data_IF_657790880023
#
_entry.id   IF_657790880023
#
_cell.length_a   1.000
_cell.length_b   1.000
_cell.length_c   1.000
_cell.angle_alpha   90.00
_cell.angle_beta   90.00
_cell.angle_gamma   90.00
#
_symmetry.space_group_name_H-M   'P 1'
#
loop_
_entity.id
_entity.type
_entity.pdbx_description
1 polymer ?
#
# COMPACT_ATOMS: atom_id res chain seq x y z
N UNK A 1 13.99 10.79 -8.45
CA UNK A 1 14.39 12.41 -8.62
C UNK A 1 12.93 13.15 -7.87
N UNK A 2 12.81 13.88 -6.72
CA UNK A 2 11.73 15.06 -6.76
C UNK A 2 12.30 16.79 -6.84
N UNK A 3 11.45 17.26 -7.64
CA UNK A 3 12.07 18.72 -7.41
C UNK A 3 11.34 19.87 -6.54
N UNK A 4 10.22 18.95 -6.15
CA UNK A 4 9.46 19.71 -4.90
C UNK A 4 10.21 19.70 -3.81
N UNK A 5 10.45 18.43 -3.70
CA UNK A 5 11.23 17.83 -2.07
C UNK A 5 13.02 17.45 -2.83
N UNK A 6 13.37 18.08 -3.33
CA UNK A 6 14.42 17.23 -3.66
C UNK A 6 15.89 17.05 -2.28
N UNK A 7 15.63 17.13 -1.10
CA UNK A 7 16.03 16.50 0.33
C UNK A 7 15.59 14.89 0.58
N UNK A 8 14.51 14.16 -0.29
CA UNK A 8 14.16 13.40 -0.12
C UNK A 8 14.79 12.26 -0.95
N UNK A 9 15.61 12.32 -2.08
CA UNK A 9 16.41 11.56 -2.78
C UNK A 9 17.63 11.30 -2.44
N UNK A 10 18.06 9.89 -2.50
CA UNK A 10 19.19 9.37 -1.96
C UNK A 10 20.07 9.73 -2.68
N UNK A 11 21.20 9.69 -2.05
CA UNK A 11 22.75 10.36 -2.17
C UNK A 11 23.38 9.02 -3.38
N UNK A 12 22.92 8.23 -2.95
CA UNK A 12 24.21 6.97 -3.60
C UNK A 12 23.27 6.31 -5.04
N UNK A 13 22.01 6.89 -5.22
CA UNK A 13 21.44 6.46 -6.48
C UNK A 13 20.23 6.55 -6.77
N UNK A 14 19.32 7.49 -7.61
CA UNK A 14 18.28 7.82 -8.01
C UNK A 14 17.57 7.40 -9.38
N UNK A 15 16.34 7.10 -10.07
CA UNK A 15 16.17 7.31 -11.22
C UNK A 15 15.50 8.93 -11.32
N UNK A 16 16.22 9.36 -12.48
CA UNK A 16 15.18 10.39 -12.70
C UNK A 16 14.07 10.36 -13.21
N UNK A 17 13.05 11.23 -13.30
CA UNK A 17 11.77 11.32 -13.68
C UNK A 17 11.44 10.47 -15.40
N UNK A 18 12.30 11.05 -16.31
CA UNK A 18 12.77 10.23 -17.97
C UNK A 18 12.97 8.94 -17.61
N UNK A 19 13.99 8.65 -16.87
CA UNK A 19 14.24 7.07 -16.45
C UNK A 19 13.47 6.18 -15.88
N UNK A 20 12.77 6.35 -15.26
CA UNK A 20 11.55 5.80 -14.43
C UNK A 20 10.50 5.94 -15.33
N UNK A 21 9.83 7.02 -16.00
CA UNK A 21 8.59 6.73 -17.11
C UNK A 21 9.25 5.72 -18.22
N UNK A 22 10.33 5.91 -18.73
CA UNK A 22 10.81 5.74 -20.08
C UNK A 22 10.96 3.99 -19.23
N UNK A 23 10.86 3.48 -18.27
CA UNK A 23 11.36 2.16 -17.73
C UNK A 23 9.86 1.62 -17.50
N UNK A 24 8.86 2.43 -17.03
CA UNK A 24 7.60 2.01 -16.91
C UNK A 24 6.92 1.37 -18.33
N UNK A 25 7.33 2.41 -19.36
CA UNK A 25 6.70 2.00 -20.85
C UNK A 25 7.60 1.24 -21.34
N UNK A 26 8.67 0.68 -20.97
CA UNK A 26 8.97 -0.53 -21.76
C UNK A 26 8.71 -1.91 -21.25
N UNK A 27 8.54 -1.72 -19.89
CA UNK A 27 8.01 -2.83 -18.80
C UNK A 27 6.34 -3.17 -19.36
N UNK A 28 5.42 -1.95 -20.02
CA UNK A 28 4.30 -1.98 -20.75
C UNK A 28 4.48 -2.99 -21.60
N UNK A 29 5.24 -2.99 -22.46
CA UNK A 29 6.11 -3.69 -23.78
C UNK A 29 5.63 -5.39 -23.15
N UNK A 30 5.89 -5.40 -21.99
CA UNK A 30 6.04 -7.19 -21.75
C UNK A 30 4.72 -7.39 -20.62
N UNK A 31 3.62 -6.55 -20.89
CA UNK A 31 2.88 -6.41 -20.26
C UNK A 31 2.79 -6.31 -18.74
N UNK A 32 3.62 -6.06 -18.24
CA UNK A 32 3.94 -5.60 -16.87
C UNK A 32 3.57 -3.40 -16.49
N UNK A 33 2.83 -3.91 -15.65
CA UNK A 33 1.89 -2.91 -15.28
C UNK A 33 3.65 -2.15 -13.43
N UNK A 34 3.94 -1.42 -13.59
CA UNK A 34 4.28 -0.98 -12.61
C UNK A 34 4.22 0.10 -11.76
N UNK A 35 3.21 -0.26 -10.70
CA UNK A 35 2.97 0.48 -9.91
C UNK A 35 3.60 1.28 -8.90
N UNK A 36 3.92 2.46 -8.74
CA UNK A 36 4.77 2.89 -7.77
C UNK A 36 3.61 3.41 -6.55
N UNK A 37 4.47 3.24 -5.29
CA UNK A 37 3.91 3.45 -4.20
C UNK A 37 4.79 4.36 -3.61
N UNK A 38 4.17 5.53 -2.52
CA UNK A 38 4.20 6.55 -1.78
C UNK A 38 3.89 5.61 -0.43
N UNK A 39 4.51 5.39 0.11
CA UNK A 39 3.97 4.55 2.22
C UNK A 39 3.90 5.99 3.02
N UNK A 40 2.78 6.30 3.47
CA UNK A 40 2.40 7.18 4.60
C UNK A 40 1.14 6.24 5.70
N UNK A 41 1.18 7.04 6.30
CA UNK A 41 1.94 8.21 7.46
C UNK A 41 2.90 7.22 8.15
N UNK A 42 3.08 6.04 8.51
CA UNK A 42 4.80 5.43 8.74
C UNK A 42 5.46 4.76 7.36
N UNK A 43 6.40 4.62 7.61
CA UNK A 43 8.00 4.10 6.79
C UNK A 43 7.71 5.37 6.29
N UNK A 44 7.58 6.43 6.86
CA UNK A 44 7.97 7.96 6.66
C UNK A 44 9.52 8.58 6.54
N UNK A 45 10.06 7.89 7.27
CA UNK A 45 11.47 8.49 7.81
C UNK A 45 12.54 9.25 6.72
N UNK A 46 12.03 9.00 5.29
CA UNK A 46 12.64 9.77 4.14
C UNK A 46 12.63 10.89 4.20
N UNK A 47 10.95 11.27 4.30
CA UNK A 47 10.32 12.61 4.55
C UNK A 47 10.63 13.83 5.77
N UNK A 48 11.54 13.52 6.67
CA UNK A 48 11.72 13.99 8.05
C UNK A 48 12.23 15.41 8.03
N UNK A 49 13.52 15.85 6.84
CA UNK A 49 13.98 17.06 6.47
C UNK A 49 13.19 17.97 5.60
N UNK A 50 11.76 17.30 4.87
CA UNK A 50 11.05 18.53 3.98
C UNK A 50 10.71 18.97 5.06
N UNK A 51 11.10 20.55 4.69
CA UNK A 51 10.71 21.55 5.76
C UNK A 51 9.00 21.86 6.10
N UNK A 52 8.40 22.02 7.48
CA UNK A 52 7.17 22.43 7.50
C UNK A 52 6.56 20.67 7.60
N UNK A 53 7.01 19.42 7.55
CA UNK A 53 6.96 18.01 8.07
C UNK A 53 6.81 18.08 9.40
N UNK A 54 5.97 17.77 9.75
CA UNK A 54 5.11 17.13 11.92
C UNK A 54 5.44 15.65 11.66
N UNK A 55 6.50 15.04 12.26
CA UNK A 55 6.92 14.19 12.60
C UNK A 55 6.11 13.61 14.23
N UNK A 56 5.53 12.74 14.49
CA UNK A 56 5.50 11.81 15.40
C UNK A 56 6.61 11.45 16.19
N UNK A 57 7.57 10.04 15.68
CA UNK A 57 8.15 10.22 15.64
C UNK A 57 9.01 9.37 14.42
N UNK A 58 10.24 8.82 14.61
CA UNK A 58 11.41 8.14 13.76
C UNK A 58 10.33 7.47 12.89
N UNK A 59 10.09 8.12 11.38
CA UNK A 59 9.42 7.04 10.50
C UNK A 59 7.73 6.62 10.95
N UNK A 60 6.90 7.74 11.27
CA UNK A 60 5.74 8.72 11.84
C UNK A 60 5.55 9.82 11.66
N UNK A 61 4.44 10.45 10.74
CA UNK A 61 4.03 11.26 10.50
C UNK A 61 3.03 11.67 11.46
N UNK A 62 3.44 13.04 12.02
CA UNK A 62 1.98 13.19 12.80
C UNK A 62 1.00 13.71 12.00
N UNK A 63 -0.13 12.60 12.69
CA UNK A 63 -1.55 12.82 12.11
C UNK A 63 -2.53 12.63 13.51
N UNK A 64 -2.13 12.94 14.49
CA UNK A 64 -2.97 12.70 15.58
C UNK A 64 -3.64 14.43 15.76
N UNK A 65 -3.00 15.12 15.71
CA UNK A 65 -4.28 16.14 15.65
C UNK A 65 -4.79 17.01 13.76
N UNK A 66 -5.40 17.26 13.45
CA UNK A 66 -6.02 18.24 12.97
C UNK A 66 -4.99 18.88 12.42
N UNK A 67 -4.39 19.35 12.78
CA UNK A 67 -3.53 20.77 12.32
C UNK A 67 -2.25 20.15 11.60
N UNK A 68 -1.56 19.05 12.31
CA UNK A 68 -0.64 18.00 11.67
C UNK A 68 -0.52 17.35 10.48
N UNK A 69 -2.13 16.63 10.39
CA UNK A 69 -2.58 16.13 9.81
C UNK A 69 -2.82 16.77 8.27
N UNK A 70 -3.45 18.21 8.37
CA UNK A 70 -3.44 18.66 7.69
C UNK A 70 -2.16 19.35 6.71
N UNK A 71 -1.24 19.57 7.46
CA UNK A 71 -0.05 20.26 6.73
C UNK A 71 0.93 19.05 6.55
N UNK A 72 1.16 17.77 6.80
CA UNK A 72 1.39 16.36 6.43
C UNK A 72 1.12 15.96 5.14
N UNK A 73 -0.45 15.93 5.04
CA UNK A 73 -1.35 15.89 3.77
C UNK A 73 -1.17 16.87 2.70
N UNK A 74 -0.64 17.97 2.60
CA UNK A 74 -0.57 18.96 2.03
C UNK A 74 0.89 18.79 1.26
N UNK A 75 1.96 18.23 2.14
CA UNK A 75 3.26 17.78 1.38
C UNK A 75 3.17 16.53 1.17
N UNK A 76 2.31 15.70 1.09
CA UNK A 76 2.06 14.11 0.59
C UNK A 76 1.30 14.51 -1.09
N UNK A 77 0.05 15.39 -0.84
CA UNK A 77 -0.38 15.96 -1.78
C UNK A 77 0.70 16.59 -3.09
N UNK A 78 1.62 17.39 -2.86
CA UNK A 78 2.63 18.15 -3.64
C UNK A 78 3.57 17.31 -4.39
N UNK A 79 3.62 15.84 -3.24
CA UNK A 79 4.34 14.84 -3.57
C UNK A 79 4.20 14.06 -4.48
N UNK A 80 2.34 13.62 -4.79
CA UNK A 80 1.68 12.65 -5.38
C UNK A 80 1.49 14.00 -7.04
N UNK A 81 0.81 14.97 -6.72
CA UNK A 81 1.10 16.17 -7.38
C UNK A 81 2.00 15.86 -9.03
N UNK A 82 3.26 15.95 -8.19
CA UNK A 82 4.49 15.71 -8.71
C UNK A 82 4.92 14.57 -9.92
N UNK A 83 3.74 13.66 -9.66
CA UNK A 83 4.09 12.18 -10.55
C UNK A 83 3.09 12.20 -11.05
N UNK A 84 2.03 12.44 -10.80
CA UNK A 84 0.94 12.45 -11.44
C UNK A 84 0.08 13.04 -12.17
N UNK A 85 0.48 14.89 -12.12
CA UNK A 85 0.03 15.73 -12.83
C UNK A 85 0.41 15.65 -14.45
N UNK A 86 0.14 16.50 -15.29
CA UNK A 86 0.53 16.44 -16.40
C UNK A 86 -0.12 15.57 -17.76
N UNK A 87 0.25 15.72 -18.84
CA UNK A 87 0.14 15.31 -20.19
C UNK A 87 0.76 14.35 -20.26
N UNK A 88 2.33 14.22 -20.05
CA UNK A 88 2.82 12.65 -19.82
C UNK A 88 3.50 12.45 -18.36
N UNK A 89 2.44 11.88 -17.68
CA UNK A 89 3.15 12.01 -15.99
C UNK A 89 3.97 11.47 -15.47
N UNK A 90 4.99 11.37 -14.96
CA UNK A 90 6.00 10.49 -14.26
C UNK A 90 5.50 9.35 -14.54
N UNK A 91 4.66 8.74 -13.56
CA UNK A 91 3.73 7.44 -13.08
C UNK A 91 2.86 7.23 -15.05
N UNK A 92 3.30 5.89 -14.99
CA UNK A 92 2.45 5.13 -16.29
C UNK A 92 1.72 4.76 -16.43
N UNK A 93 1.10 3.80 -14.66
CA UNK A 93 0.40 2.62 -14.45
C UNK A 93 -1.13 3.48 -14.36
N UNK A 94 -2.37 3.21 -14.40
CA UNK A 94 -3.56 3.51 -14.36
C UNK A 94 -4.00 3.39 -12.53
N UNK A 95 -2.75 2.94 -11.63
CA UNK A 95 -2.93 2.54 -10.23
C UNK A 95 -1.91 3.36 -9.72
N UNK A 96 -2.08 3.55 -8.27
CA UNK A 96 -0.85 4.16 -7.75
C UNK A 96 -1.12 3.90 -5.87
N UNK A 97 -0.12 3.83 -4.92
CA UNK A 97 -0.24 2.79 -3.91
C UNK A 97 0.06 3.91 -2.85
N UNK A 98 -0.84 4.18 -1.94
CA UNK A 98 -0.68 5.08 -1.29
C UNK A 98 -0.17 4.32 0.34
N UNK A 99 0.74 3.31 0.37
CA UNK A 99 0.57 2.63 2.16
C UNK A 99 -0.84 2.22 2.72
N UNK A 100 -0.57 2.80 3.90
CA UNK A 100 -1.27 3.22 5.18
C UNK A 100 -1.63 1.71 5.98
N UNK A 101 -0.38 1.91 6.56
CA UNK A 101 -0.01 0.29 7.00
C UNK A 101 1.00 0.44 8.36
N UNK A 102 0.49 -0.32 9.23
CA UNK A 102 1.72 -0.56 10.26
C UNK A 102 1.58 0.59 11.67
N UNK A 103 0.63 2.19 11.07
CA UNK A 103 0.65 3.04 11.88
C UNK A 103 -0.15 2.47 13.48
N UNK A 104 0.30 2.58 14.31
CA UNK A 104 -0.55 2.78 15.92
C UNK A 104 -1.94 2.60 16.25
N UNK A 105 -2.47 1.34 16.13
CA UNK A 105 -4.03 1.28 16.33
C UNK A 105 -5.20 2.41 17.05
N UNK A 106 -3.81 2.69 17.80
CA UNK A 106 -4.92 3.44 19.02
C UNK A 106 -5.06 4.77 18.12
N UNK A 107 -4.76 4.79 17.21
CA UNK A 107 -5.15 6.50 15.99
C UNK A 107 -5.96 5.74 14.84
N UNK A 108 -6.38 5.01 15.49
CA UNK A 108 -7.63 4.35 14.65
C UNK A 108 -8.53 5.59 13.65
N UNK A 109 -8.74 6.43 14.18
CA UNK A 109 -9.95 7.59 13.89
C UNK A 109 -9.35 8.35 12.73
N UNK A 110 -8.22 9.03 13.08
CA UNK A 110 -7.20 9.86 12.39
C UNK A 110 -6.48 8.32 11.08
N UNK A 111 -6.45 7.39 11.22
CA UNK A 111 -5.63 6.61 10.27
C UNK A 111 -6.91 6.21 9.15
N UNK A 112 -8.39 6.11 9.30
CA UNK A 112 -9.37 6.11 8.93
C UNK A 112 -9.52 7.16 7.81
N UNK A 113 -9.28 8.68 8.91
CA UNK A 113 -9.25 9.92 7.97
C UNK A 113 -8.73 9.85 7.19
N UNK A 114 -7.17 9.47 7.28
CA UNK A 114 -5.56 9.59 6.66
C UNK A 114 -6.52 8.96 5.07
N UNK A 115 -6.42 7.34 5.30
CA UNK A 115 -6.63 6.47 4.43
C UNK A 115 -8.01 7.04 3.66
N UNK A 116 -8.70 7.39 3.89
CA UNK A 116 -10.24 7.81 2.78
C UNK A 116 -9.70 9.06 2.14
N UNK A 117 -8.89 9.61 2.70
CA UNK A 117 -8.59 11.10 1.78
C UNK A 117 -7.65 10.93 0.80
N UNK A 118 -7.05 10.16 1.00
CA UNK A 118 -5.64 9.54 0.28
C UNK A 118 -6.58 9.02 -1.18
N UNK A 119 -7.43 7.53 -0.56
CA UNK A 119 -8.04 7.05 -1.75
C UNK A 119 -8.60 7.93 -2.85
N UNK A 120 -9.71 9.06 -2.13
CA UNK A 120 -10.16 9.73 -3.37
C UNK A 120 -9.28 10.97 -3.59
N UNK A 121 -8.07 11.46 -2.84
CA UNK A 121 -7.29 12.12 -3.37
C UNK A 121 -6.77 11.63 -5.03
N UNK A 122 -6.15 10.16 -5.07
CA UNK A 122 -5.71 9.44 -6.34
C UNK A 122 -7.14 9.36 -7.08
N UNK A 123 -7.79 8.98 -6.38
CA UNK A 123 -9.02 8.39 -7.75
C UNK A 123 -9.57 9.87 -8.23
N UNK A 124 -9.71 10.98 -7.88
CA UNK A 124 -9.85 12.30 -8.28
C UNK A 124 -8.79 12.73 -9.72
N UNK A 125 -7.98 12.30 -9.15
CA UNK A 125 -6.52 12.71 -10.46
C UNK A 125 -7.18 11.42 -11.26
N UNK A 126 -7.93 10.42 -11.58
CA UNK A 126 -7.96 9.48 -12.15
C UNK A 126 -7.62 8.40 -12.11
N UNK A 127 -6.42 7.95 -11.32
CA UNK A 127 -5.92 6.55 -10.86
C UNK A 127 -6.68 6.07 -10.04
N UNK A 128 -6.24 4.40 -9.96
CA UNK A 128 -7.18 3.29 -9.12
C UNK A 128 -6.22 3.19 -8.03
N UNK A 129 -6.53 3.57 -6.53
CA UNK A 129 -5.92 3.50 -5.63
C UNK A 129 -5.94 2.29 -5.19
N UNK A 130 -4.63 1.93 -4.44
CA UNK A 130 -4.29 0.69 -3.73
C UNK A 130 -3.16 1.49 -2.29
N UNK A 131 -4.11 0.12 -1.42
CA UNK A 131 -3.45 0.77 -0.26
C UNK A 131 -3.33 -0.89 0.75
N UNK A 132 -2.70 -0.90 1.32
CA UNK A 132 -1.98 -1.54 2.31
C UNK A 132 -3.09 -2.15 3.48
N UNK A 133 -3.63 -3.46 3.40
CA UNK A 133 -4.91 -3.79 4.54
C UNK A 133 -4.97 -3.56 5.73
N UNK A 134 -5.30 -2.95 6.19
CA UNK A 134 -5.28 -2.87 8.05
C UNK A 134 -6.12 -1.94 8.32
N UNK A 135 -7.46 -1.95 7.88
CA UNK A 135 -8.57 -1.52 8.31
C UNK A 135 -9.54 -2.43 9.40
N UNK A 136 -10.26 -1.96 9.92
CA UNK A 136 -11.53 -2.93 10.66
C UNK A 136 -11.28 -3.46 12.32
N UNK A 137 -11.81 -4.35 12.16
CA UNK A 137 -11.70 -4.52 13.73
C UNK A 137 -10.53 -5.24 14.13
N UNK A 138 -9.75 -5.50 13.57
CA UNK A 138 -8.75 -5.97 13.44
C UNK A 138 -7.21 -5.05 13.77
N UNK A 139 -7.31 -3.85 12.53
CA UNK A 139 -6.71 -2.86 12.17
C UNK A 139 -7.33 -1.57 12.73
N UNK A 140 -7.40 -0.56 11.94
CA UNK A 140 -7.68 0.88 12.44
C UNK A 140 -9.41 0.56 12.38
N UNK A 141 -9.42 0.32 13.56
CA UNK A 141 -11.02 0.28 13.81
C UNK A 141 -11.45 2.00 14.13
N UNK A 142 -12.97 2.17 13.83
CA UNK A 142 -13.59 3.50 14.46
C UNK A 142 -14.79 3.47 13.26
N UNK A 143 -15.03 4.61 13.54
CA UNK A 143 -16.88 5.49 12.88
C UNK A 143 -16.30 5.97 11.33
N UNK A 144 -15.27 6.45 11.11
CA UNK A 144 -15.16 7.79 10.36
C UNK A 144 -14.98 6.54 8.95
N UNK A 145 -15.73 7.50 8.10
CA UNK A 145 -16.10 6.12 6.89
C UNK A 145 -14.38 6.46 5.83
N UNK A 146 -14.21 5.06 5.18
CA UNK A 146 -13.73 4.99 4.25
C UNK A 146 -13.81 4.68 2.75
N UNK A 147 -13.73 5.27 1.61
CA UNK A 147 -14.03 4.93 0.23
C UNK A 147 -13.86 3.21 0.44
N UNK A 148 -14.37 2.49 -0.42
CA UNK A 148 -14.09 1.91 -0.60
C UNK A 148 -14.33 1.06 -2.12
N UNK A 149 -13.70 2.44 -2.92
CA UNK A 149 -13.13 2.42 -4.04
C UNK A 149 -11.40 2.24 -4.65
N UNK A 150 -11.19 1.38 -3.55
CA UNK A 150 -9.32 0.83 -3.65
C UNK A 150 -9.44 -0.44 -3.42
N UNK A 151 -8.13 -0.89 -3.87
CA UNK A 151 -7.59 -2.37 -3.94
C UNK A 151 -7.25 -2.46 -2.70
N UNK A 152 -6.94 -3.40 -1.86
CA UNK A 152 -6.56 -3.95 -0.63
C UNK A 152 -5.73 -4.80 -1.17
N UNK A 153 -3.94 -4.48 -0.57
CA UNK A 153 -3.31 -5.82 -0.48
C UNK A 153 -3.48 -6.29 0.86
N UNK A 154 -3.67 -7.74 1.02
CA UNK A 154 -4.19 -8.08 1.81
C UNK A 154 -3.00 -8.84 2.69
N UNK A 155 -2.52 -8.34 3.22
CA UNK A 155 -0.39 -8.73 3.82
C UNK A 155 -0.90 -9.67 5.28
N UNK A 156 -1.67 -9.62 5.86
CA UNK A 156 -1.83 -9.84 7.57
C UNK A 156 -3.02 -9.61 7.87
N UNK A 157 -3.80 -11.01 8.45
CA UNK A 157 -5.27 -11.04 8.88
C UNK A 157 -5.60 -10.49 10.13
N UNK A 158 -4.40 -10.17 10.89
CA UNK A 158 -4.35 -9.67 11.86
C UNK A 158 -4.41 -8.01 12.23
N UNK A 159 -4.27 -7.03 10.79
CA UNK A 159 -4.15 -6.05 10.46
C UNK A 159 -5.78 -5.80 9.88
N UNK A 160 -6.06 -6.86 8.99
CA UNK A 160 -7.40 -6.52 8.38
C UNK A 160 -8.17 -8.12 8.00
N UNK A 161 -9.18 -7.94 8.59
CA UNK A 161 -10.04 -9.60 8.30
C UNK A 161 -10.59 -9.56 7.07
N UNK A 162 -10.14 -10.84 6.06
CA UNK A 162 -10.54 -10.92 4.72
C UNK A 162 -11.98 -10.87 4.65
N UNK A 163 -12.77 -11.83 5.51
CA UNK A 163 -14.14 -11.49 5.10
C UNK A 163 -14.94 -10.14 5.33
N UNK A 164 -14.72 -9.25 6.41
CA UNK A 164 -14.76 -7.96 6.70
C UNK A 164 -14.83 -6.87 5.49
N UNK A 165 -13.25 -7.10 5.14
CA UNK A 165 -13.10 -6.09 4.07
C UNK A 165 -13.77 -6.34 2.68
N UNK A 166 -14.11 -7.85 2.44
CA UNK A 166 -14.81 -8.57 0.81
C UNK A 166 -16.15 -7.90 1.55
N UNK A 167 -16.98 -8.27 2.57
CA UNK A 167 -18.33 -7.83 2.70
C UNK A 167 -18.39 -6.19 2.76
N UNK A 168 -18.13 -5.33 3.02
CA UNK A 168 -17.54 -3.91 3.19
C UNK A 168 -17.51 -3.31 1.59
N UNK A 169 -17.03 -4.43 0.27
CA UNK A 169 -16.85 -4.21 -0.68
C UNK A 169 -15.62 -4.00 -1.62
N UNK A 170 -14.57 -4.41 -0.75
CA UNK A 170 -13.58 -3.40 -1.34
C UNK A 170 -13.03 -4.94 -2.06
N UNK A 171 -11.89 -4.70 -2.65
CA UNK A 171 -11.40 -5.54 -4.00
C UNK A 171 -9.97 -5.81 -3.54
N UNK A 172 -9.31 -7.12 -3.71
CA UNK A 172 -8.46 -7.73 -2.65
C UNK A 172 -7.25 -8.30 -3.65
N UNK A 173 -6.51 -8.54 -3.36
CA UNK A 173 -4.80 -8.86 -3.38
C UNK A 173 -4.42 -9.88 -2.65
N UNK A 174 -4.49 -10.84 -3.16
CA UNK A 174 -3.88 -11.54 -1.36
C UNK A 174 -2.34 -11.56 -1.87
N UNK A 175 -1.80 -10.83 -0.63
CA UNK A 175 -0.07 -10.58 -0.34
C UNK A 175 -0.09 -11.20 0.72
N UNK A 176 -0.62 -12.18 1.43
CA UNK A 176 -0.36 -12.75 2.84
C UNK A 176 0.89 -13.11 3.52
N UNK A 177 1.38 -12.66 3.90
CA UNK A 177 3.44 -13.19 4.49
C UNK A 177 3.36 -14.54 4.50
N UNK A 178 2.47 -15.05 5.19
CA UNK A 178 2.63 -16.68 5.61
C UNK A 178 2.43 -17.42 4.25
N UNK A 179 2.54 -16.94 3.05
CA UNK A 179 2.50 -17.78 1.78
C UNK A 179 3.97 -16.69 0.96
N UNK A 180 3.54 -15.46 0.78
CA UNK A 180 4.25 -14.62 -0.33
C UNK A 180 5.11 -13.92 0.08
N UNK A 181 5.50 -13.63 1.53
CA UNK A 181 6.98 -12.94 1.85
C UNK A 181 7.96 -13.83 1.92
N UNK A 182 9.13 -13.12 0.97
CA UNK A 182 10.57 -13.75 1.04
C UNK A 182 11.41 -12.31 1.63
N UNK A 183 12.14 -12.30 2.33
CA UNK A 183 12.63 -11.54 2.85
C UNK A 183 13.98 -11.81 3.29
N UNK A 184 15.50 -11.18 2.46
CA UNK A 184 16.67 -11.38 2.97
C UNK A 184 17.11 -11.66 4.14
N UNK A 185 17.94 -12.78 4.70
CA UNK A 185 18.52 -12.70 5.71
C UNK A 185 17.31 -13.14 6.84
N UNK A 186 15.83 -13.29 6.62
CA UNK A 186 15.21 -13.80 7.42
C UNK A 186 14.85 -12.81 8.36
N UNK A 187 14.57 -10.82 7.96
CA UNK A 187 14.40 -9.99 8.77
C UNK A 187 13.08 -10.18 8.73
N UNK A 188 12.67 -9.37 10.10
CA UNK A 188 11.20 -9.22 10.29
C UNK A 188 10.19 -10.72 10.64
N UNK A 189 11.62 -11.70 10.58
CA UNK A 189 10.61 -12.56 11.17
C UNK A 189 10.15 -13.63 9.89
N UNK A 190 10.22 -13.26 8.68
CA UNK A 190 9.54 -13.79 7.54
C UNK A 190 10.46 -15.08 6.67
N UNK A 191 10.69 -15.85 5.71
CA UNK A 191 11.91 -16.82 5.39
C UNK A 191 12.60 -15.86 4.64
N UNK A 192 13.73 -16.48 4.61
CA UNK A 192 14.84 -16.31 3.38
C UNK A 192 14.39 -16.73 1.94
N UNK A 193 13.78 -17.43 1.48
CA UNK A 193 13.53 -18.19 0.65
C UNK A 193 12.03 -18.91 0.72
N UNK A 194 11.65 -18.73 -0.54
CA UNK A 194 10.23 -19.91 -0.79
C UNK A 194 10.38 -21.16 -0.88
N UNK A 195 9.10 -21.79 -0.11
CA UNK A 195 9.25 -23.28 0.07
C UNK A 195 8.32 -23.55 -1.66
N UNK A 196 9.29 -23.90 -2.37
CA UNK A 196 8.12 -24.17 -3.71
C UNK A 196 7.60 -24.96 -3.75
N UNK A 197 7.72 -26.62 -3.52
CA UNK A 197 7.19 -27.67 -2.91
C UNK A 197 5.33 -27.27 -2.23
N UNK A 198 5.41 -26.08 -1.13
CA UNK A 198 4.14 -26.07 -0.47
C UNK A 198 3.63 -24.85 -1.27
N UNK A 199 4.17 -24.09 -2.16
CA UNK A 199 3.16 -23.22 -2.96
C UNK A 199 2.51 -23.79 -3.89
N UNK A 200 3.26 -24.52 -4.43
CA UNK A 200 2.90 -25.43 -5.59
C UNK A 200 1.38 -26.59 -5.42
N UNK A 201 1.89 -27.25 -3.83
CA UNK A 201 0.70 -28.01 -3.53
C UNK A 201 -0.24 -27.64 -2.73
N UNK A 202 -0.10 -26.29 -1.92
CA UNK A 202 -0.99 -25.56 -1.61
C UNK A 202 -1.48 -24.41 -1.32
N UNK A 203 -1.40 -23.49 -2.39
CA UNK A 203 -1.56 -21.76 -2.55
C UNK A 203 -2.42 -22.12 -3.31
N UNK A 204 -3.49 -21.31 -3.04
CA UNK A 204 -4.77 -21.16 -3.91
C UNK A 204 -4.43 -19.19 -3.17
N UNK A 205 -5.16 -18.26 -4.70
CA UNK A 205 -5.05 -17.01 -4.40
C UNK A 205 -6.05 -16.38 -3.60
N UNK A 206 -7.34 -17.21 -3.39
CA UNK A 206 -8.29 -17.18 -2.74
C UNK A 206 -7.87 -17.59 -1.29
N UNK A 207 -6.93 -18.28 -0.72
CA UNK A 207 -6.89 -18.51 0.93
C UNK A 207 -5.67 -17.40 0.97
N UNK A 208 -6.31 -16.88 2.36
CA UNK A 208 -5.53 -16.26 3.21
C UNK A 208 -5.17 -16.38 4.67
N UNK A 209 -4.77 -17.43 4.46
CA UNK A 209 -4.58 -18.34 6.29
C UNK A 209 -2.78 -19.14 5.47
N UNK A 210 -2.08 -19.14 5.77
CA UNK A 210 -1.40 -19.48 6.00
C UNK A 210 -0.96 -21.36 6.05
N UNK A 211 -0.72 -22.18 5.31
CA UNK A 211 -1.08 -23.62 5.55
C UNK A 211 -2.72 -24.15 4.84
N UNK A 212 -2.72 -25.54 4.67
CA UNK A 212 -3.85 -25.91 3.76
C UNK A 212 -5.11 -25.45 4.78
N UNK A 213 -5.85 -24.88 4.44
CA UNK A 213 -7.23 -24.64 4.87
C UNK A 213 -8.68 -25.19 4.82
N UNK A 214 -8.59 -26.67 5.30
CA UNK A 214 -9.80 -27.15 4.52
C UNK A 214 -11.33 -27.04 5.13
N UNK A 215 -11.10 -26.54 6.30
CA UNK A 215 -12.79 -25.73 6.68
C UNK A 215 -13.11 -24.26 5.72
N UNK A 216 -12.05 -24.27 5.03
CA UNK A 216 -12.76 -22.57 3.95
C UNK A 216 -12.14 -21.46 5.03
N UNK A 217 -12.46 -21.33 6.18
CA UNK A 217 -12.85 -19.83 6.44
C UNK A 217 -11.91 -19.00 6.94
N UNK A 218 -10.97 -18.92 6.27
CA UNK A 218 -10.13 -17.60 5.42
C UNK A 218 -10.33 -18.04 4.05
N UNK A 219 -11.02 -18.36 3.51
CA UNK A 219 -11.14 -18.63 2.32
C UNK A 219 -12.04 -17.59 1.67
N UNK A 220 -11.77 -16.59 0.54
CA UNK A 220 -13.00 -15.98 -0.44
C UNK A 220 -13.61 -16.93 -1.29
N UNK A 221 -14.39 -16.69 -2.16
CA UNK A 221 -15.07 -17.62 -3.40
C UNK A 221 -13.80 -17.30 -4.13
N UNK A 222 -14.20 -18.84 -4.82
CA UNK A 222 -13.27 -19.03 -5.70
C UNK A 222 -13.61 -18.46 -6.81
N UNK A 223 -12.78 -17.81 -7.57
CA UNK A 223 -12.84 -16.77 -8.55
C UNK A 223 -14.03 -15.88 -8.74
N UNK A 224 -14.06 -15.67 -7.60
CA UNK A 224 -15.18 -13.86 -7.15
C UNK A 224 -14.31 -12.70 -7.71
N UNK A 225 -15.23 -11.89 -8.27
CA UNK A 225 -14.03 -10.90 -9.14
C UNK A 225 -13.70 -9.90 -8.34
N UNK A 226 -14.02 -9.72 -6.91
CA UNK A 226 -13.51 -8.88 -5.76
C UNK A 226 -11.65 -9.40 -5.25
N UNK A 227 -11.46 -10.46 -5.86
CA UNK A 227 -10.02 -11.38 -5.80
C UNK A 227 -9.43 -11.16 -7.10
N UNK A 228 -8.53 -9.71 -7.28
CA UNK A 228 -7.58 -9.47 -7.77
C UNK A 228 -6.58 -10.81 -8.60
N UNK A 229 -5.96 -10.94 -7.57
CA UNK A 229 -4.73 -11.78 -7.98
C UNK A 229 -4.27 -12.21 -6.14
N UNK A 230 -2.95 -12.32 -6.65
CA UNK A 230 -1.89 -12.14 -5.77
C UNK A 230 -0.34 -11.86 -5.63
N UNK A 231 0.20 -11.20 -4.81
CA UNK A 231 1.21 -10.49 -4.98
C UNK A 231 2.76 -11.24 -4.05
N UNK A 232 3.83 -10.94 -4.80
CA UNK A 232 4.95 -11.78 -3.60
C UNK A 232 5.60 -10.51 -3.42
N UNK A 233 6.04 -10.73 -2.02
CA UNK A 233 6.62 -9.29 -1.39
C UNK A 233 8.17 -10.25 -1.12
N UNK A 234 9.55 -9.35 -1.88
CA UNK A 234 10.38 -9.57 -1.94
C UNK A 234 11.42 -8.20 -1.30
#
# INVERSE_FOLDING_TARGET
>A
ESEVYPMIVAEDGYYTKDDYRQYQKDMKKYGIDVITEIDTPYHAECFRDIPGVKMLSTGYLDITTDEARAANQEIIENLIDEYLDGEDPVIQSDHFHIGTDEYSKSYGEQMRAWTDHFINYVNDKGYESRVWASLGKNGFNGTTPVSTDATLNLWAPYWADVHEMYDLGYDIINTYGGWLYIVPSGNAGYPDRMDLERLYNEFEVNNFKSGRNPSGEANMPIAHPQTKGAEFCL
#
